data_IF_877603956896
#
_entry.id   IF_877603956896
#
_cell.length_a   1.000
_cell.length_b   1.000
_cell.length_c   1.000
_cell.angle_alpha   90.00
_cell.angle_beta   90.00
_cell.angle_gamma   90.00
#
_symmetry.space_group_name_H-M   'P 1'
#
loop_
_entity.id
_entity.type
_entity.pdbx_description
1 polymer ?
#
# COMPACT_ATOMS: atom_id res chain seq x y z
N UNK A 1 -32.33 -34.17 4.74
CA UNK A 1 -31.78 -34.47 3.54
C UNK A 1 -31.12 -35.40 2.90
N UNK A 2 -31.00 -36.26 2.05
CA UNK A 2 -30.11 -37.47 1.32
C UNK A 2 -28.86 -37.43 1.08
N UNK A 3 -28.00 -36.67 1.27
CA UNK A 3 -26.47 -36.35 0.81
C UNK A 3 -25.88 -36.57 1.97
N UNK A 4 -24.90 -37.32 2.03
CA UNK A 4 -23.84 -37.42 2.94
C UNK A 4 -22.97 -36.47 3.17
N UNK A 5 -22.07 -36.13 4.22
CA UNK A 5 -21.35 -35.29 4.69
C UNK A 5 -20.27 -35.39 3.57
N UNK A 6 -19.97 -36.40 3.54
CA UNK A 6 -18.62 -36.89 2.76
C UNK A 6 -18.91 -36.09 1.52
N UNK A 7 -20.02 -36.30 0.70
CA UNK A 7 -19.80 -35.24 -1.02
C UNK A 7 -20.28 -33.87 -0.85
N UNK A 8 -21.00 -33.12 0.96
CA UNK A 8 -21.09 -32.03 0.72
C UNK A 8 -19.19 -31.26 1.16
N UNK A 9 -18.35 -32.47 1.57
CA UNK A 9 -17.28 -32.06 2.12
C UNK A 9 -16.82 -31.95 0.59
N UNK A 10 -16.69 -32.49 -0.15
CA UNK A 10 -16.09 -32.88 -1.69
C UNK A 10 -16.77 -31.16 -2.23
N UNK A 11 -17.80 -31.14 -2.22
CA UNK A 11 -18.64 -29.98 -2.70
C UNK A 11 -18.39 -28.15 -1.92
N UNK A 12 -17.58 -28.41 -0.64
CA UNK A 12 -17.75 -27.42 0.35
C UNK A 12 -16.47 -26.43 -0.65
N UNK A 13 -15.91 -26.53 -0.76
CA UNK A 13 -14.40 -26.12 -1.45
C UNK A 13 -15.13 -25.01 -2.43
N UNK A 14 -15.45 -26.15 -3.80
CA UNK A 14 -16.50 -25.16 -4.91
C UNK A 14 -17.36 -23.52 -4.57
N UNK A 15 -18.33 -24.63 -3.33
CA UNK A 15 -19.26 -23.70 -2.98
C UNK A 15 -18.81 -22.52 -2.09
N UNK A 16 -18.04 -22.67 -1.38
CA UNK A 16 -17.04 -21.36 -0.83
C UNK A 16 -16.14 -20.76 -2.11
N UNK A 17 -15.86 -21.13 -3.14
CA UNK A 17 -14.94 -20.38 -4.05
C UNK A 17 -16.29 -19.66 -5.13
N UNK A 18 -17.52 -20.08 -5.04
CA UNK A 18 -18.89 -19.56 -5.57
C UNK A 18 -19.09 -20.11 -6.91
N UNK A 19 -18.50 -21.05 -7.66
CA UNK A 19 -17.88 -21.95 -8.79
C UNK A 19 -19.04 -22.95 -8.83
N UNK A 20 -19.68 -23.62 -8.32
CA UNK A 20 -20.81 -24.55 -8.09
C UNK A 20 -22.16 -24.16 -8.78
N UNK A 21 -22.56 -25.18 -9.69
CA UNK A 21 -23.98 -24.92 -10.23
C UNK A 21 -25.22 -24.76 -9.02
N UNK A 22 -26.11 -23.58 -9.38
CA UNK A 22 -27.02 -23.52 -8.60
C UNK A 22 -27.58 -24.76 -8.28
N UNK A 23 -27.97 -26.11 -8.92
CA UNK A 23 -28.78 -27.31 -8.04
C UNK A 23 -27.57 -27.75 -6.77
N UNK A 24 -26.04 -27.89 -7.20
CA UNK A 24 -24.95 -28.13 -6.47
C UNK A 24 -25.28 -27.08 -4.96
N UNK A 25 -25.20 -26.07 -5.42
CA UNK A 25 -25.52 -24.83 -4.34
C UNK A 25 -26.55 -24.73 -3.56
N UNK A 26 -27.85 -25.63 -3.89
CA UNK A 26 -29.10 -25.47 -2.91
C UNK A 26 -29.15 -26.38 -2.27
N UNK A 27 -28.37 -27.38 -2.95
CA UNK A 27 -27.83 -28.63 -2.29
C UNK A 27 -27.07 -28.80 -0.69
N UNK A 28 -25.60 -28.06 -0.98
CA UNK A 28 -25.09 -28.03 0.07
C UNK A 28 -26.08 -26.91 1.00
N UNK A 29 -26.37 -25.54 0.58
CA UNK A 29 -27.13 -24.71 1.79
C UNK A 29 -28.25 -25.72 2.52
N UNK A 30 -29.12 -26.41 1.83
CA UNK A 30 -29.88 -27.10 2.42
C UNK A 30 -29.12 -28.50 3.47
N UNK A 31 -28.05 -29.16 3.50
CA UNK A 31 -27.19 -29.44 4.15
C UNK A 31 -26.84 -28.98 4.86
N UNK A 32 -26.35 -27.54 4.82
CA UNK A 32 -25.77 -26.49 5.88
C UNK A 32 -26.64 -26.31 6.64
N UNK A 33 -27.80 -26.05 6.38
CA UNK A 33 -28.66 -26.18 7.79
C UNK A 33 -28.92 -26.62 8.94
N UNK A 34 -28.89 -27.56 8.63
CA UNK A 34 -28.66 -28.78 9.96
C UNK A 34 -27.48 -29.47 10.30
N UNK A 35 -26.63 -29.72 9.65
CA UNK A 35 -25.32 -30.06 9.80
C UNK A 35 -24.29 -29.47 10.33
N UNK A 36 -23.79 -29.17 11.70
CA UNK A 36 -23.13 -28.63 12.07
C UNK A 36 -21.36 -28.41 11.90
N UNK A 37 -21.29 -30.02 11.71
CA UNK A 37 -19.60 -30.45 11.41
C UNK A 37 -19.88 -29.74 10.03
N UNK A 38 -20.68 -29.50 9.12
CA UNK A 38 -20.06 -29.10 7.77
C UNK A 38 -20.02 -27.62 7.63
N UNK A 39 -21.15 -26.88 8.56
CA UNK A 39 -20.77 -25.54 8.66
C UNK A 39 -19.42 -25.18 9.57
N UNK A 40 -18.94 -25.68 10.64
CA UNK A 40 -17.41 -25.82 11.30
C UNK A 40 -16.34 -25.94 10.14
N UNK A 41 -16.56 -26.81 8.92
CA UNK A 41 -15.96 -27.11 7.96
C UNK A 41 -15.51 -25.81 7.28
N UNK A 42 -16.84 -25.22 6.89
CA UNK A 42 -17.03 -24.06 5.91
C UNK A 42 -16.28 -22.80 6.63
N UNK A 43 -16.69 -22.69 8.04
CA UNK A 43 -16.16 -21.58 8.71
C UNK A 43 -14.33 -21.83 9.07
N UNK A 44 -13.66 -22.57 8.98
CA UNK A 44 -12.31 -23.04 8.99
C UNK A 44 -11.93 -22.39 7.52
N UNK A 45 -12.76 -22.92 6.43
CA UNK A 45 -11.95 -22.12 4.96
C UNK A 45 -12.20 -20.31 4.92
N UNK A 46 -12.89 -20.29 5.42
CA UNK A 46 -13.60 -19.13 5.81
C UNK A 46 -12.21 -17.78 6.18
N UNK A 47 -12.20 -18.24 7.60
CA UNK A 47 -11.28 -18.14 8.40
C UNK A 47 -9.49 -18.19 7.59
N UNK A 48 -9.45 -18.72 7.32
CA UNK A 48 -8.12 -19.14 6.83
C UNK A 48 -7.66 -18.33 5.44
N UNK A 49 -8.30 -17.64 5.35
CA UNK A 49 -8.28 -17.14 4.17
C UNK A 49 -8.21 -15.19 4.31
N UNK A 50 -9.29 -15.18 5.41
CA UNK A 50 -8.99 -13.54 6.08
C UNK A 50 -8.05 -13.24 7.04
N UNK A 51 -7.27 -14.40 7.71
CA UNK A 51 -6.45 -14.43 8.29
C UNK A 51 -4.70 -14.12 7.28
N UNK A 52 -5.01 -15.05 6.08
CA UNK A 52 -3.59 -14.77 5.43
C UNK A 52 -3.66 -13.31 4.48
N UNK A 53 -4.96 -12.90 4.09
CA UNK A 53 -4.88 -11.69 3.22
C UNK A 53 -4.76 -10.83 4.25
N UNK A 54 -5.21 -10.27 5.59
CA UNK A 54 -5.06 -9.34 6.42
C UNK A 54 -3.75 -9.25 6.70
N UNK A 55 -2.77 -10.68 6.86
CA UNK A 55 -1.14 -10.31 7.12
C UNK A 55 -0.73 -10.14 6.25
N UNK A 56 -0.72 -10.54 4.61
CA UNK A 56 -0.30 -10.29 3.41
C UNK A 56 -0.75 -8.43 3.06
N UNK A 57 -1.93 -8.34 3.43
CA UNK A 57 -1.88 -6.78 3.16
C UNK A 57 -1.43 -5.79 4.57
N UNK A 58 -1.12 -6.22 5.53
CA UNK A 58 0.11 -5.25 6.29
C UNK A 58 1.54 -5.69 6.28
N UNK A 59 1.86 -6.92 5.31
CA UNK A 59 3.30 -6.68 5.13
C UNK A 59 3.43 -5.69 3.67
N UNK A 60 2.89 -5.87 2.93
CA UNK A 60 2.70 -5.22 1.78
C UNK A 60 2.90 -3.66 2.08
N UNK A 61 2.02 -3.35 3.00
CA UNK A 61 1.53 -1.69 3.56
C UNK A 61 3.14 -1.55 4.19
N UNK A 62 3.57 -2.12 4.63
CA UNK A 62 5.08 -1.83 5.44
C UNK A 62 5.88 -1.65 4.60
N UNK A 63 6.17 -2.76 3.79
CA UNK A 63 6.92 -2.61 2.64
C UNK A 63 6.77 -1.08 2.01
N UNK A 64 5.54 -0.86 1.43
CA UNK A 64 5.63 0.46 0.87
C UNK A 64 6.03 1.35 1.68
N UNK A 65 5.17 1.76 3.26
CA UNK A 65 5.90 2.49 3.84
C UNK A 65 7.18 2.81 4.49
N UNK A 66 7.88 1.84 4.62
CA UNK A 66 9.45 1.82 4.36
C UNK A 66 9.60 2.69 3.07
N UNK A 67 9.53 1.86 2.01
CA UNK A 67 10.16 3.10 1.14
C UNK A 67 9.89 4.47 0.20
N UNK A 68 8.24 4.92 0.84
CA UNK A 68 7.79 5.58 1.02
C UNK A 68 8.53 6.97 1.67
N UNK A 69 9.25 6.19 2.81
CA UNK A 69 9.75 7.04 4.47
C UNK A 69 11.07 7.67 3.79
N UNK A 70 11.88 6.41 3.06
CA UNK A 70 13.11 6.48 2.82
C UNK A 70 13.51 7.33 0.98
N UNK A 71 12.69 7.44 0.63
CA UNK A 71 12.76 8.14 -0.76
C UNK A 71 12.06 9.93 0.13
N UNK A 72 10.94 10.32 0.51
CA UNK A 72 10.64 11.31 1.00
C UNK A 72 12.07 11.76 2.14
N UNK A 73 12.63 11.11 2.54
CA UNK A 73 13.87 11.88 3.77
C UNK A 73 15.24 11.89 2.78
N UNK A 74 15.37 10.85 1.17
CA UNK A 74 16.30 11.44 0.47
C UNK A 74 15.96 12.81 -0.77
N UNK A 75 14.86 13.12 -0.99
CA UNK A 75 13.84 14.27 -1.70
C UNK A 75 14.49 15.53 -0.88
N UNK A 76 14.06 15.49 0.92
CA UNK A 76 14.45 16.41 1.32
C UNK A 76 15.68 16.72 1.37
N UNK A 77 16.50 16.03 1.80
CA UNK A 77 17.90 16.30 1.71
C UNK A 77 18.62 16.72 0.33
N UNK A 78 18.15 16.17 -0.69
CA UNK A 78 18.22 17.17 -2.06
C UNK A 78 17.68 18.87 -1.90
N UNK A 79 16.28 18.90 -1.82
CA UNK A 79 16.10 20.53 -1.44
C UNK A 79 16.52 21.20 -0.79
N UNK A 80 16.86 20.69 0.39
CA UNK A 80 18.00 21.20 0.91
C UNK A 80 19.47 21.82 1.06
N UNK A 81 19.53 21.03 0.28
CA UNK A 81 20.75 21.37 -0.79
C UNK A 81 21.09 22.08 -1.61
N UNK A 82 19.70 21.93 -2.80
CA UNK A 82 19.56 22.82 -3.50
C UNK A 82 18.90 24.59 -3.32
N UNK A 83 18.44 24.98 -1.97
CA UNK A 83 18.56 26.29 -1.47
C UNK A 83 19.68 26.65 -1.14
N UNK A 84 20.72 25.44 -0.26
CA UNK A 84 22.00 26.49 0.13
C UNK A 84 22.72 26.78 -1.25
N UNK A 85 22.69 26.20 -2.44
CA UNK A 85 23.23 26.37 -3.10
C UNK A 85 23.21 27.78 -4.34
N UNK A 86 21.42 27.84 -4.03
CA UNK A 86 20.84 28.95 -4.94
C UNK A 86 20.89 30.71 -3.66
N UNK A 87 20.89 30.62 -2.45
CA UNK A 87 21.12 31.15 -1.87
C UNK A 87 22.75 31.83 -1.83
N UNK A 88 23.87 30.99 -1.94
CA UNK A 88 24.86 31.30 -2.22
C UNK A 88 25.39 32.13 -3.54
N UNK A 89 24.72 31.43 -4.64
CA UNK A 89 24.47 32.04 -5.99
C UNK A 89 23.79 33.39 -5.99
N UNK A 90 23.13 33.49 -5.72
CA UNK A 90 22.02 34.85 -5.11
C UNK A 90 23.25 36.17 -4.42
N UNK A 91 24.10 35.28 -3.47
CA UNK A 91 24.89 36.06 -2.59
C UNK A 91 26.11 36.78 -3.28
N UNK A 92 26.54 35.89 -4.20
CA UNK A 92 27.69 36.40 -5.08
C UNK A 92 27.73 37.10 -6.00
N UNK A 93 26.02 36.96 -6.79
CA UNK A 93 25.58 38.43 -7.72
C UNK A 93 25.48 39.39 -7.25
N UNK A 94 24.58 39.34 -6.15
CA UNK A 94 24.62 40.90 -5.07
C UNK A 94 25.65 41.14 -4.83
N UNK A 95 27.34 40.71 -4.50
CA UNK A 95 28.67 41.03 -4.30
C UNK A 95 29.15 41.85 -5.53
N UNK A 96 28.61 40.89 -6.42
CA UNK A 96 29.46 41.70 -7.85
C UNK A 96 29.03 42.74 -8.02
N UNK A 97 27.40 42.97 -8.23
CA UNK A 97 26.70 43.95 -8.63
C UNK A 97 26.84 45.33 -7.63
N UNK A 98 26.93 44.96 -6.37
CA UNK A 98 27.60 45.96 -5.42
C UNK A 98 28.76 46.44 -5.30
N UNK A 99 30.11 45.60 -6.14
CA UNK A 99 31.37 45.59 -6.26
C UNK A 99 31.76 47.12 -7.75
N UNK A 100 30.57 46.46 -8.38
CA UNK A 100 30.68 46.95 -9.55
C UNK A 100 30.03 48.77 -9.54
N UNK A 101 28.84 48.70 -8.37
CA UNK A 101 28.51 50.31 -8.25
C UNK A 101 29.02 50.81 -7.73
N UNK A 102 30.06 50.37 -6.68
CA UNK A 102 30.86 50.81 -6.19
C UNK A 102 31.99 51.46 -6.36
N UNK A 103 32.49 50.93 -7.70
CA UNK A 103 33.38 50.81 -8.36
C UNK A 103 32.74 52.25 -9.68
N UNK A 104 31.24 52.28 -9.59
CA UNK A 104 31.34 53.48 -10.57
C UNK A 104 30.93 54.43 -10.02
N UNK A 105 30.67 54.88 -8.54
CA UNK A 105 30.85 55.98 -7.41
C UNK A 105 31.76 56.53 -7.23
N UNK A 106 32.91 56.02 -7.21
CA UNK A 106 34.42 56.36 -7.19
C UNK A 106 35.00 57.23 -8.53
N UNK A 107 34.25 57.08 -9.67
CA UNK A 107 35.23 57.28 -11.13
C UNK A 107 34.01 59.16 -11.43
N UNK A 108 33.68 59.03 -10.41
CA UNK A 108 32.58 60.67 -10.99
C UNK A 108 33.12 61.41 -9.84
N UNK A 109 34.00 61.61 -8.98
CA UNK A 109 34.73 62.04 -8.03
C UNK A 109 35.92 62.86 -8.48
N UNK A 110 36.82 62.45 -9.92
CA UNK A 110 37.56 63.70 -10.22
C UNK A 110 37.62 64.52 -11.31
#
# INVERSE_FOLDING_TARGET
MKISCEIVKDLLPLYHDGVCSNDSKTMVEEHLAYCDRCKAELLVMNNALSINKAEQNLHEAEAVKKLSKRWKKGMLKSLLKGILITILAIALIALVLYCFMDFRIIPKLK
#
